data_IF_420650092489
#
_entry.id   IF_420650092489
#
_cell.length_a   1.000
_cell.length_b   1.000
_cell.length_c   1.000
_cell.angle_alpha   90.00
_cell.angle_beta   90.00
_cell.angle_gamma   90.00
#
_symmetry.space_group_name_H-M   'P 1'
#
loop_
_entity.id
_entity.type
_entity.pdbx_description
1 polymer ?
#
# COMPACT_ATOMS: atom_id res chain seq x y z
N UNK A 1 -1.16 -6.89 5.83
CA UNK A 1 -0.60 -6.38 4.27
C UNK A 1 0.62 -7.35 3.85
N UNK A 2 0.46 -7.42 2.68
CA UNK A 2 1.16 -8.78 1.82
C UNK A 2 2.30 -8.76 2.33
N UNK A 3 3.07 -7.75 2.37
CA UNK A 3 4.59 -7.50 2.81
C UNK A 3 5.02 -8.06 4.50
N UNK A 4 3.73 -8.25 5.47
CA UNK A 4 3.84 -9.24 6.44
C UNK A 4 4.32 -10.83 6.00
N UNK A 5 3.87 -11.75 4.71
CA UNK A 5 4.21 -12.74 4.46
C UNK A 5 5.51 -13.09 4.38
N UNK A 6 6.04 -11.55 3.29
CA UNK A 6 7.28 -11.81 2.85
C UNK A 6 8.57 -11.37 4.62
N UNK A 7 8.25 -10.79 5.25
CA UNK A 7 8.80 -10.44 6.14
C UNK A 7 8.68 -11.46 7.73
N UNK A 8 7.99 -12.68 7.46
CA UNK A 8 7.82 -13.42 8.31
C UNK A 8 7.02 -14.61 7.94
N UNK A 9 7.86 -15.60 6.96
CA UNK A 9 6.89 -16.65 6.21
C UNK A 9 6.74 -18.11 6.75
N UNK A 10 7.89 -17.70 7.90
CA UNK A 10 8.15 -19.44 8.56
C UNK A 10 6.79 -19.13 10.02
N UNK A 11 6.80 -17.93 10.23
CA UNK A 11 6.08 -17.48 11.60
C UNK A 11 4.83 -17.21 11.14
N UNK A 12 4.16 -16.83 10.03
CA UNK A 12 3.12 -15.67 9.43
C UNK A 12 1.81 -16.47 9.59
N UNK A 13 1.57 -17.68 8.93
CA UNK A 13 0.32 -18.55 9.43
C UNK A 13 -0.45 -18.46 11.29
N UNK A 14 1.14 -19.09 11.62
CA UNK A 14 0.51 -18.91 13.26
C UNK A 14 0.44 -17.71 14.25
N UNK A 15 1.38 -16.29 13.52
CA UNK A 15 0.80 -15.44 14.07
C UNK A 15 -0.70 -14.60 13.65
N UNK A 16 -1.12 -15.29 12.47
CA UNK A 16 -2.73 -15.09 12.09
C UNK A 16 -3.63 -16.03 13.03
N UNK A 17 -3.42 -17.32 13.53
CA UNK A 17 -3.88 -18.28 13.99
C UNK A 17 -3.71 -17.59 15.72
N UNK A 18 -3.01 -16.50 16.28
CA UNK A 18 -2.81 -16.48 17.83
C UNK A 18 -4.04 -15.29 17.43
N UNK A 19 -3.95 -14.74 16.53
CA UNK A 19 -4.75 -13.51 16.32
C UNK A 19 -5.94 -13.89 16.54
N UNK A 20 -6.77 -14.90 15.93
CA UNK A 20 -7.64 -15.42 16.12
C UNK A 20 -8.00 -15.90 17.26
N UNK A 21 -7.03 -16.55 18.19
CA UNK A 21 -7.18 -17.08 19.74
C UNK A 21 -7.69 -15.69 20.35
N UNK A 22 -6.59 -14.91 20.18
CA UNK A 22 -7.47 -13.33 21.11
C UNK A 22 -8.89 -12.89 20.67
N UNK A 23 -9.83 -13.48 19.47
CA UNK A 23 -11.00 -13.06 19.00
C UNK A 23 -10.96 -12.41 18.18
N UNK A 24 -9.88 -11.80 17.40
CA UNK A 24 -9.90 -11.60 15.90
C UNK A 24 -10.71 -12.20 14.95
N UNK A 25 -12.28 -11.32 14.79
CA UNK A 25 -13.45 -11.65 13.94
C UNK A 25 -12.98 -12.33 12.81
N UNK A 26 -12.48 -10.97 11.96
CA UNK A 26 -11.91 -11.05 10.16
C UNK A 26 -10.58 -10.73 9.92
N UNK A 27 -9.52 -11.82 9.62
CA UNK A 27 -8.69 -11.09 8.67
C UNK A 27 -8.44 -11.14 7.54
N UNK A 28 -8.35 -9.74 6.45
CA UNK A 28 -8.23 -9.97 5.27
C UNK A 28 -7.22 -9.31 4.84
N UNK A 29 -6.52 -10.31 3.42
CA UNK A 29 -5.40 -8.98 3.29
C UNK A 29 -5.83 -8.01 2.36
N UNK A 30 -4.90 -7.38 2.28
CA UNK A 30 -4.82 -6.09 1.91
C UNK A 30 -4.06 -6.24 0.26
N UNK A 31 -3.82 -7.40 -0.20
CA UNK A 31 -3.40 -7.90 -1.48
C UNK A 31 -5.46 -7.38 -2.33
N UNK A 32 -6.14 -7.92 -1.92
CA UNK A 32 -7.45 -7.83 -2.78
C UNK A 32 -7.62 -6.34 -2.81
N UNK A 33 -7.11 -5.62 -1.56
CA UNK A 33 -7.41 -3.95 -1.97
C UNK A 33 -6.49 -3.48 -3.12
N UNK A 34 -5.44 -3.87 -3.21
CA UNK A 34 -4.36 -3.55 -3.87
C UNK A 34 -4.83 -3.76 -5.45
N UNK A 35 -5.88 -5.03 -5.32
CA UNK A 35 -6.50 -5.29 -7.19
C UNK A 35 -7.79 -4.21 -7.35
N UNK A 36 -8.39 -3.88 -6.10
CA UNK A 36 -9.22 -2.73 -6.31
C UNK A 36 -8.99 -1.54 -6.94
N UNK A 37 -7.50 -1.63 -6.26
CA UNK A 37 -7.27 0.47 -6.32
C UNK A 37 -6.35 0.48 -8.16
N UNK A 38 -5.80 -0.97 -8.49
CA UNK A 38 -5.01 -0.98 -9.52
C UNK A 38 -6.46 -1.10 -10.59
N UNK A 39 -7.25 -1.67 -10.31
CA UNK A 39 -8.45 -1.61 -10.98
C UNK A 39 -8.71 0.10 -11.21
N UNK A 40 -9.40 0.65 -10.25
CA UNK A 40 -9.81 1.98 -10.40
C UNK A 40 -8.81 3.21 -10.68
N UNK A 41 -7.47 2.37 -10.82
CA UNK A 41 -6.55 3.45 -11.24
C UNK A 41 -7.03 3.45 -13.10
N UNK A 42 -6.78 2.00 -13.59
CA UNK A 42 -7.07 1.92 -14.96
C UNK A 42 -8.34 2.41 -15.71
N UNK A 43 -9.31 2.08 -14.75
CA UNK A 43 -10.42 3.01 -15.10
C UNK A 43 -10.93 4.48 -14.86
N UNK A 44 -10.28 5.21 -13.41
CA UNK A 44 -10.07 6.06 -14.10
C UNK A 44 -9.15 6.81 -14.74
N UNK A 45 -8.39 6.63 -15.59
CA UNK A 45 -7.09 7.36 -16.25
C UNK A 45 -8.09 6.91 -18.09
N UNK A 46 -8.79 5.78 -17.92
CA UNK A 46 -9.11 5.38 -19.08
C UNK A 46 -10.46 6.34 -19.70
N UNK A 47 -11.51 6.47 -18.69
CA UNK A 47 -12.57 7.08 -18.46
C UNK A 47 -12.49 8.67 -18.82
N UNK A 48 -11.26 9.31 -18.04
CA UNK A 48 -11.29 10.54 -18.41
C UNK A 48 -9.72 11.17 -18.87
N UNK A 49 -9.35 10.42 -19.52
CA UNK A 49 -8.08 10.78 -20.25
C UNK A 49 -6.98 10.97 -19.60
N UNK A 50 -7.08 10.56 -18.20
CA UNK A 50 -6.20 11.45 -17.26
C UNK A 50 -4.38 10.70 -16.82
N UNK A 51 -4.07 11.30 -17.99
CA UNK A 51 -2.06 10.52 -18.08
C UNK A 51 -1.31 11.16 -17.15
N UNK A 52 -0.70 10.70 -16.95
CA UNK A 52 0.66 11.27 -15.59
C UNK A 52 -0.07 11.63 -14.63
N UNK A 53 -1.30 10.92 -13.92
CA UNK A 53 -1.36 10.34 -12.45
C UNK A 53 -0.27 10.18 -11.48
N UNK A 54 0.04 10.38 -10.49
CA UNK A 54 0.90 10.41 -9.43
C UNK A 54 -0.04 9.14 -8.79
N UNK A 55 0.71 7.64 -8.36
CA UNK A 55 0.14 6.97 -7.14
C UNK A 55 -0.23 7.53 -6.29
N UNK A 56 -1.27 7.23 -5.17
CA UNK A 56 -1.04 7.46 -3.94
C UNK A 56 -1.14 6.55 -3.23
N UNK A 57 -0.56 5.66 -3.10
CA UNK A 57 -0.79 4.61 -1.59
C UNK A 57 0.47 4.55 -0.63
N UNK A 58 1.21 5.74 -0.87
CA UNK A 58 2.36 6.03 -0.15
C UNK A 58 1.94 7.46 0.65
N UNK A 59 1.73 7.44 2.52
CA UNK A 59 1.02 8.74 2.88
C UNK A 59 2.59 9.56 3.22
N UNK A 60 3.53 9.51 2.99
CA UNK A 60 4.85 9.69 3.02
C UNK A 60 4.75 10.76 1.64
N UNK A 61 4.60 10.14 0.40
CA UNK A 61 4.93 10.80 -0.92
C UNK A 61 3.83 11.94 -0.66
N UNK A 62 2.13 11.41 -0.97
CA UNK A 62 1.15 12.21 -0.92
C UNK A 62 1.63 13.46 0.38
N UNK A 63 1.59 13.43 1.67
CA UNK A 63 1.83 14.71 2.50
C UNK A 63 3.50 15.35 1.87
N UNK A 64 3.93 14.41 1.58
CA UNK A 64 5.11 15.67 0.88
C UNK A 64 4.96 16.95 -0.70
N UNK A 65 3.88 15.69 -1.38
CA UNK A 65 2.79 16.43 -2.07
C UNK A 65 2.27 17.66 -1.91
N UNK A 66 1.62 17.33 -0.65
CA UNK A 66 0.47 18.75 0.00
C UNK A 66 1.42 19.26 0.35
N UNK A 67 2.80 19.21 1.17
CA UNK A 67 2.97 20.41 2.28
C UNK A 67 3.85 21.46 0.97
N UNK A 68 5.26 20.50 0.13
CA UNK A 68 6.12 21.05 -0.42
C UNK A 68 5.63 21.19 -2.06
N UNK A 69 4.80 20.85 -2.52
CA UNK A 69 4.68 20.91 -4.20
C UNK A 69 3.16 20.72 -4.38
N UNK A 70 2.10 21.76 -3.99
CA UNK A 70 0.88 21.30 -3.88
C UNK A 70 0.08 21.99 -5.13
N UNK A 71 0.52 22.23 -6.19
CA UNK A 71 0.30 21.94 -7.57
C UNK A 71 0.55 20.82 -8.38
N UNK A 72 0.90 20.00 -7.61
CA UNK A 72 0.89 18.50 -7.66
C UNK A 72 -0.42 17.47 -7.47
N UNK A 73 -1.35 18.34 -6.42
CA UNK A 73 -2.24 17.39 -5.66
C UNK A 73 -3.12 17.31 -6.74
N UNK A 74 -3.57 18.02 -7.93
CA UNK A 74 -4.77 17.44 -8.78
C UNK A 74 -4.22 16.57 -9.61
N UNK A 75 -3.01 15.81 -9.52
CA UNK A 75 -2.16 15.11 -10.11
C UNK A 75 -2.12 13.77 -9.02
N UNK A 76 -2.58 13.75 -7.62
CA UNK A 76 -3.06 12.48 -7.43
C UNK A 76 -4.04 11.39 -7.62
N UNK A 77 -3.63 10.16 -7.79
CA UNK A 77 -4.67 9.61 -8.66
C UNK A 77 -6.42 9.55 -7.36
N UNK A 78 -7.48 9.79 -7.82
CA UNK A 78 -8.32 9.77 -6.64
C UNK A 78 -9.16 8.54 -6.51
N UNK A 79 -8.37 7.82 -6.07
CA UNK A 79 -8.48 5.92 -5.92
C UNK A 79 -7.95 6.40 -3.96
N UNK A 80 -8.49 5.30 -3.64
CA UNK A 80 -7.84 4.91 -2.16
C UNK A 80 -7.00 3.90 -2.42
N UNK A 81 -5.96 3.96 -1.35
CA UNK A 81 -5.42 2.82 -1.18
C UNK A 81 -5.54 1.98 -1.35
N UNK A 82 -4.71 0.79 -1.09
CA UNK A 82 -4.93 -0.65 -0.87
C UNK A 82 -5.96 -1.01 0.36
N UNK A 83 -5.12 -0.56 1.42
CA UNK A 83 -5.59 -0.49 2.61
C UNK A 83 -6.85 0.12 2.94
N UNK A 84 -6.88 1.13 2.55
CA UNK A 84 -8.57 1.98 2.79
C UNK A 84 -9.61 1.06 1.85
N UNK A 85 -9.31 0.95 0.14
CA UNK A 85 -10.28 -0.20 -0.74
C UNK A 85 -10.88 -1.53 0.18
N UNK A 86 -9.89 -2.14 0.99
CA UNK A 86 -9.67 -3.62 1.99
C UNK A 86 -11.00 -3.04 3.00
N UNK A 87 -10.44 -2.00 3.72
CA UNK A 87 -11.50 -1.83 4.76
C UNK A 87 -12.70 -1.07 4.27
N UNK A 88 -13.25 -0.51 3.09
CA UNK A 88 -14.29 0.32 2.69
C UNK A 88 -14.70 -1.66 2.23
N UNK A 89 -14.05 -2.60 1.65
CA UNK A 89 -14.96 -3.33 1.01
C UNK A 89 -15.81 -4.10 2.46
N UNK A 90 -14.67 -4.53 3.08
CA UNK A 90 -14.88 -5.19 4.99
C UNK A 90 -16.30 -4.46 5.63
N UNK A 91 -16.01 -3.26 5.47
CA UNK A 91 -17.35 -2.68 5.92
C UNK A 91 -18.43 -2.53 5.38
N UNK A 92 -18.53 -2.40 4.17
CA UNK A 92 -19.61 -2.27 2.50
C UNK A 92 -19.97 -3.63 2.49
N UNK A 93 -19.23 -4.48 2.21
CA UNK A 93 -19.43 -5.74 1.88
C UNK A 93 -19.55 -6.74 2.57
N UNK A 94 -18.71 -6.89 3.19
CA UNK A 94 -19.07 -8.14 4.25
C UNK A 94 -19.36 -7.30 5.48
N UNK A 95 -20.24 -6.39 5.08
CA UNK A 95 -20.96 -6.05 6.66
C UNK A 95 -20.13 -6.28 8.02
N UNK A 96 -18.64 -5.80 8.11
CA UNK A 96 -17.82 -5.54 9.53
C UNK A 96 -18.45 -4.40 10.16
N UNK A 97 -18.95 -5.03 11.40
CA UNK A 97 -18.90 -3.81 12.30
C UNK A 97 -17.72 -3.29 13.21
N UNK A 98 -16.64 -4.42 13.41
CA UNK A 98 -15.92 -4.63 14.18
C UNK A 98 -14.91 -2.90 13.64
N UNK A 99 -14.04 -2.93 14.64
CA UNK A 99 -13.01 -1.97 14.66
C UNK A 99 -11.56 -2.90 13.86
N UNK A 100 -11.14 -1.82 13.00
CA UNK A 100 -10.20 -2.51 11.94
C UNK A 100 -8.68 -2.08 12.43
N UNK A 101 -8.05 -2.74 12.21
CA UNK A 101 -6.64 -2.89 12.33
C UNK A 101 -6.11 -2.96 11.17
N UNK A 102 -5.23 -2.01 10.85
CA UNK A 102 -3.98 -2.48 9.61
C UNK A 102 -2.50 -2.94 10.08
N UNK A 103 -2.50 -4.28 9.95
CA UNK A 103 -0.98 -4.95 10.19
C UNK A 103 -0.51 -3.97 9.36
N UNK A 104 0.82 -3.42 9.56
CA UNK A 104 1.41 -2.29 8.65
C UNK A 104 2.98 -2.52 8.27
N UNK A 105 3.67 -2.65 7.30
CA UNK A 105 5.22 -2.05 7.34
C UNK A 105 5.58 -0.37 7.89
N UNK A 106 5.07 0.30 7.98
CA UNK A 106 4.90 1.64 7.54
C UNK A 106 4.04 2.33 8.69
N UNK A 107 5.01 3.24 9.33
CA UNK A 107 5.05 3.96 10.55
C UNK A 107 3.49 5.53 9.61
N UNK A 108 4.25 5.84 8.30
CA UNK A 108 3.26 7.04 8.22
C UNK A 108 1.79 6.56 7.10
N UNK A 109 1.46 5.22 7.58
CA UNK A 109 0.09 4.86 7.03
C UNK A 109 -1.05 5.65 8.41
N UNK A 110 -0.54 5.68 9.18
CA UNK A 110 -1.27 6.74 10.52
C UNK A 110 -1.31 7.81 10.10
N UNK A 111 -1.10 9.10 9.20
CA UNK A 111 -1.23 10.29 8.78
C UNK A 111 -2.58 9.79 7.86
N UNK A 112 -2.23 8.53 7.05
CA UNK A 112 -3.34 8.08 5.56
C UNK A 112 -5.12 7.75 7.11
N UNK A 113 -4.33 7.13 7.97
CA UNK A 113 -5.89 7.05 8.85
C UNK A 113 -6.52 7.98 9.48
N UNK A 114 -5.65 8.84 9.50
CA UNK A 114 -6.23 9.86 10.38
C UNK A 114 -6.65 11.37 9.53
N UNK A 115 -6.44 10.96 8.23
CA UNK A 115 -6.92 11.76 7.25
C UNK A 115 -8.51 11.91 7.15
N UNK A 116 -9.37 13.16 7.22
CA UNK A 116 -10.57 13.28 7.21
C UNK A 116 -11.25 12.56 5.67
N UNK A 117 -10.47 12.76 4.83
CA UNK A 117 -11.05 12.57 3.51
C UNK A 117 -10.82 10.90 3.91
N UNK A 118 -10.87 10.16 4.23
CA UNK A 118 -10.65 8.65 4.56
C UNK A 118 -11.55 7.96 5.27
N UNK A 119 -12.71 9.05 5.73
CA UNK A 119 -13.63 8.25 6.25
C UNK A 119 -13.67 7.32 8.00
N UNK A 120 -12.56 7.21 8.62
CA UNK A 120 -12.70 6.61 9.74
C UNK A 120 -12.88 5.08 9.43
N UNK A 121 -12.42 4.33 8.23
CA UNK A 121 -12.85 2.79 8.10
C UNK A 121 -11.66 1.94 9.02
N UNK A 122 -10.43 2.69 8.75
CA UNK A 122 -9.20 1.89 9.83
C UNK A 122 -8.63 2.62 10.74
N UNK A 123 -9.25 2.13 12.21
CA UNK A 123 -9.15 2.59 13.53
C UNK A 123 -7.72 2.33 13.94
N UNK A 124 -6.86 1.56 13.69
CA UNK A 124 -5.51 1.04 14.01
C UNK A 124 -4.24 1.14 13.46
N UNK A 125 -3.13 1.92 13.36
CA UNK A 125 -1.89 1.59 12.43
C UNK A 125 -0.86 0.65 13.56
N UNK A 126 -1.03 -0.94 13.27
CA UNK A 126 -0.34 -1.90 14.28
C UNK A 126 1.07 -2.31 13.57
N UNK A 127 2.05 -1.75 13.56
CA UNK A 127 3.12 -1.90 12.81
C UNK A 127 3.75 -3.63 13.39
N UNK A 128 4.71 -4.31 12.18
CA UNK A 128 4.87 -5.27 12.14
C UNK A 128 6.07 -5.61 13.65
N UNK A 129 7.18 -5.02 13.59
CA UNK A 129 7.97 -4.55 14.73
C UNK A 129 6.94 -4.57 15.91
N UNK A 130 6.11 -3.62 16.07
CA UNK A 130 5.75 -3.80 17.50
C UNK A 130 4.72 -4.91 17.94
N UNK A 131 4.10 -5.32 16.98
CA UNK A 131 3.24 -6.40 16.66
C UNK A 131 4.23 -7.40 17.22
N UNK A 132 4.99 -8.11 16.70
CA UNK A 132 5.83 -8.94 16.83
C UNK A 132 6.61 -8.84 17.81
N UNK A 133 6.95 -7.88 18.63
CA UNK A 133 7.63 -7.36 20.14
C UNK A 133 6.53 -7.89 21.34
N UNK A 134 5.20 -7.22 21.02
CA UNK A 134 3.81 -7.21 21.62
C UNK A 134 4.10 -9.12 22.03
N UNK A 135 3.64 -10.06 21.18
CA UNK A 135 3.21 -11.15 21.14
C UNK A 135 4.02 -12.25 21.40
N UNK A 136 5.54 -11.61 21.12
CA UNK A 136 7.06 -12.63 21.60
C UNK A 136 6.61 -13.83 20.62
N UNK A 137 6.73 -15.24 21.47
CA UNK A 137 6.61 -16.49 20.97
C UNK A 137 5.45 -16.58 21.58
N UNK A 138 4.22 -16.12 21.59
CA UNK A 138 3.24 -16.86 22.14
C UNK A 138 2.31 -17.57 20.98
N UNK A 139 2.76 -17.31 20.12
CA UNK A 139 2.39 -17.80 18.39
C UNK A 139 2.62 -18.99 18.06
N UNK A 140 3.70 -19.22 18.47
CA UNK A 140 4.39 -20.78 18.45
C UNK A 140 3.39 -21.91 18.78
N UNK A 141 2.82 -21.89 19.54
CA UNK A 141 1.50 -23.45 19.65
C UNK A 141 0.60 -23.05 19.03
N UNK A 142 0.27 -22.48 18.53
CA UNK A 142 -1.45 -21.57 17.42
C UNK A 142 -1.21 -22.44 16.92
N UNK A 143 -2.51 -22.86 16.56
CA UNK A 143 -2.78 -23.30 14.73
C UNK A 143 -2.31 -22.64 13.91
N UNK A 144 -2.41 -23.20 12.94
CA UNK A 144 -1.95 -21.98 11.13
C UNK A 144 -3.31 -21.28 10.93
N UNK A 145 -3.71 -20.40 10.43
CA UNK A 145 -4.86 -19.90 9.90
C UNK A 145 -4.53 -18.98 8.61
N UNK A 146 -5.51 -18.67 7.89
CA UNK A 146 -5.04 -17.92 6.55
C UNK A 146 -6.01 -16.78 6.09
N UNK A 147 -5.29 -15.77 5.72
CA UNK A 147 -6.68 -14.87 5.38
C UNK A 147 -7.89 -15.21 4.49
N UNK A 148 -9.25 -14.52 4.57
CA UNK A 148 -10.21 -14.76 4.54
C UNK A 148 -10.69 -14.47 2.75
N UNK A 149 -9.68 -13.34 2.30
CA UNK A 149 -9.62 -12.79 1.11
C UNK A 149 -8.27 -13.70 -0.08
N UNK A 150 -8.66 -13.98 -1.11
CA UNK A 150 -7.69 -14.43 -2.32
C UNK A 150 -6.67 -13.62 -2.27
N UNK A 151 -5.47 -14.06 -2.43
CA UNK A 151 -4.21 -13.26 -3.26
C UNK A 151 -4.53 -13.28 -4.70
N UNK A 152 -4.38 -11.58 -4.97
CA UNK A 152 -4.23 -11.14 -6.49
C UNK A 152 -3.00 -10.92 -6.37
N UNK A 153 -2.83 -10.54 -7.84
CA UNK A 153 -2.05 -9.55 -8.08
C UNK A 153 -1.21 -8.50 -7.47
N UNK A 154 -2.32 -7.93 -6.86
CA UNK A 154 -2.47 -6.98 -5.47
C UNK A 154 -1.19 -7.39 -4.52
N UNK A 155 -0.91 -8.37 -4.52
CA UNK A 155 0.51 -8.94 -3.20
C UNK A 155 1.49 -8.15 -3.86
N UNK A 156 1.84 -8.17 -4.86
CA UNK A 156 2.99 -7.78 -5.89
C UNK A 156 3.04 -6.05 -4.93
N UNK A 157 2.42 -5.12 -4.88
CA UNK A 157 2.39 -4.28 -4.59
C UNK A 157 3.48 -3.21 -3.52
N UNK A 158 3.58 -4.19 -2.60
CA UNK A 158 5.09 -3.92 -1.47
C UNK A 158 6.24 -3.84 -2.16
N UNK A 159 6.87 -4.50 -3.56
CA UNK A 159 7.68 -4.36 -3.80
C UNK A 159 7.55 -3.21 -5.05
N UNK A 160 9.34 -2.65 -5.35
CA UNK A 160 9.44 -1.25 -6.38
C UNK A 160 9.02 -2.13 -7.44
N UNK A 161 8.28 -1.36 -8.08
CA UNK A 161 7.20 -1.39 -9.43
C UNK A 161 6.09 -2.42 -8.67
N UNK A 162 5.82 -2.81 -7.82
CA UNK A 162 4.63 -3.86 -7.90
C UNK A 162 3.37 -3.46 -8.25
N UNK A 163 2.72 -1.83 -8.40
CA UNK A 163 1.98 -1.38 -9.04
C UNK A 163 2.45 -1.40 -10.55
N UNK A 164 3.87 -0.87 -10.60
CA UNK A 164 3.81 -1.14 -12.68
C UNK A 164 3.25 -3.03 -13.11
N UNK A 165 3.75 -3.78 -12.67
CA UNK A 165 3.79 -4.77 -12.87
C UNK A 165 1.89 -4.98 -13.12
N UNK A 166 1.59 -4.92 -12.26
CA UNK A 166 -0.01 -4.78 -12.25
C UNK A 166 -0.66 -4.37 -13.29
N UNK A 167 0.07 -2.92 -13.42
CA UNK A 167 -0.84 -2.12 -14.71
C UNK A 167 -0.44 -2.81 -16.34
N UNK A 168 1.07 -3.39 -16.02
CA UNK A 168 1.46 -3.92 -17.21
C UNK A 168 0.92 -5.26 -17.98
N UNK A 169 0.36 -6.20 -16.64
CA UNK A 169 -0.03 -7.41 -16.68
C UNK A 169 -1.48 -7.24 -17.51
N UNK A 170 -2.46 -5.79 -17.27
CA UNK A 170 -3.37 -5.63 -17.69
C UNK A 170 -3.82 -4.98 -18.98
N UNK A 171 -2.70 -4.27 -19.28
CA UNK A 171 -2.80 -2.93 -20.62
C UNK A 171 -1.33 -3.53 -21.39
N UNK A 172 -0.68 -4.45 -21.02
CA UNK A 172 0.51 -4.51 -21.79
C UNK A 172 1.54 -2.86 -21.62
N UNK A 173 2.94 -4.08 -22.04
CA UNK A 173 4.08 -2.88 -21.51
C UNK A 173 4.38 -1.91 -22.39
N UNK A 174 2.88 -1.26 -23.36
CA UNK A 174 3.40 -0.56 -24.32
C UNK A 174 3.24 0.70 -23.37
N UNK A 175 2.47 0.87 -22.48
CA UNK A 175 2.11 1.85 -21.72
C UNK A 175 3.05 2.07 -20.53
N UNK A 176 3.38 3.49 -21.08
CA UNK A 176 4.38 4.00 -20.09
C UNK A 176 4.29 4.21 -18.90
N UNK A 177 4.55 3.43 -17.44
CA UNK A 177 4.57 3.34 -16.27
C UNK A 177 6.18 3.69 -15.79
N UNK A 178 5.96 5.36 -15.14
CA UNK A 178 7.22 5.69 -14.45
C UNK A 178 7.31 5.40 -13.14
N UNK A 179 8.30 4.04 -12.87
CA UNK A 179 8.57 4.20 -11.76
C UNK A 179 9.29 4.85 -10.81
N UNK A 180 9.28 5.08 -9.51
CA UNK A 180 10.32 5.92 -8.45
C UNK A 180 10.07 5.54 -7.46
N UNK A 181 11.21 4.63 -6.37
CA UNK A 181 11.26 4.67 -5.54
C UNK A 181 12.51 5.18 -4.47
N UNK A 182 12.85 4.79 -3.46
CA UNK A 182 13.61 6.36 -2.80
C UNK A 182 13.09 7.68 -2.48
N UNK A 183 13.40 7.80 -0.64
CA UNK A 183 12.98 9.43 -0.16
C UNK A 183 13.81 10.61 -1.19
N UNK A 184 14.89 10.36 -1.70
CA UNK A 184 15.90 11.53 -2.37
C UNK A 184 15.07 11.58 -4.01
N UNK A 185 15.12 9.98 -4.11
CA UNK A 185 14.96 9.97 -5.86
C UNK A 185 13.37 10.35 -5.61
N UNK A 186 12.79 9.80 -5.02
CA UNK A 186 11.13 10.07 -5.28
C UNK A 186 10.86 12.14 -5.35
N UNK A 187 11.11 12.62 -4.30
CA UNK A 187 11.16 13.90 -4.23
C UNK A 187 12.02 15.13 -5.23
N UNK A 188 13.19 14.52 -5.70
CA UNK A 188 13.47 15.54 -6.87
C UNK A 188 12.89 14.44 -8.24
N UNK A 189 12.18 13.72 -8.15
CA UNK A 189 11.96 13.49 -9.75
C UNK A 189 10.36 14.39 -9.41
N UNK A 190 8.99 14.01 -8.38
CA UNK A 190 8.31 15.09 -7.85
C UNK A 190 8.38 16.50 -7.96
N UNK A 191 9.40 17.11 -7.88
CA UNK A 191 9.47 18.61 -7.89
C UNK A 191 10.31 18.93 -9.67
N UNK A 192 10.66 18.17 -9.95
CA UNK A 192 11.42 17.78 -11.75
C UNK A 192 9.51 17.83 -12.60
N UNK A 193 9.12 16.84 -11.72
CA UNK A 193 7.56 16.08 -12.82
C UNK A 193 6.62 17.56 -13.03
N UNK A 194 6.36 18.38 -11.56
CA UNK A 194 6.16 19.54 -11.53
C UNK A 194 6.25 20.61 -12.57
N UNK A 195 7.49 20.57 -12.99
CA UNK A 195 7.99 21.77 -13.81
C UNK A 195 7.71 21.41 -15.39
N UNK A 196 7.87 19.61 -15.90
CA UNK A 196 7.32 18.87 -16.73
C UNK A 196 5.74 19.50 -17.13
N UNK A 197 5.02 19.64 -15.97
CA UNK A 197 3.99 19.77 -16.27
C UNK A 197 3.06 21.33 -16.77
N UNK A 198 4.15 21.91 -15.97
CA UNK A 198 3.81 23.67 -16.85
C UNK A 198 4.72 23.20 -17.87
N UNK A 199 5.36 22.74 -17.97
CA UNK A 199 5.87 23.27 -19.84
C UNK A 199 5.20 22.45 -20.74
N UNK A 200 4.17 22.06 -20.30
CA UNK A 200 3.16 20.73 -21.24
C UNK A 200 3.87 19.50 -22.22
N UNK A 201 5.11 19.40 -21.58
CA UNK A 201 5.84 18.02 -21.79
C UNK A 201 4.99 16.87 -21.84
N UNK A 202 5.41 15.83 -22.52
CA UNK A 202 4.46 14.09 -22.91
C UNK A 202 4.60 13.99 -21.35
N UNK A 203 3.56 13.33 -20.74
CA UNK A 203 3.50 12.67 -19.55
C UNK A 203 3.30 11.03 -19.30
N UNK A 204 3.86 10.16 -18.55
CA UNK A 204 3.96 8.90 -18.72
C UNK A 204 2.35 8.54 -18.62
N UNK A 205 1.93 7.23 -18.91
CA UNK A 205 0.82 6.81 -18.79
C UNK A 205 0.21 7.04 -17.19
N UNK A 206 0.83 6.64 -16.51
CA UNK A 206 1.22 6.94 -14.52
C UNK A 206 2.21 6.83 -14.04
N UNK A 207 1.81 7.65 -12.82
CA UNK A 207 3.21 7.38 -12.07
C UNK A 207 3.30 6.54 -10.76
N UNK A 208 4.09 5.22 -11.13
CA UNK A 208 4.23 4.34 -10.10
C UNK A 208 5.32 5.42 -8.73
N UNK A 209 5.05 5.35 -7.67
CA UNK A 209 6.20 5.99 -6.71
C UNK A 209 5.57 5.83 -4.97
N UNK A 210 6.41 5.46 -4.52
CA UNK A 210 6.92 5.20 -3.35
C UNK A 210 8.41 5.75 -2.48
N UNK A 211 7.83 6.16 -1.00
CA UNK A 211 9.27 6.91 -0.57
C UNK A 211 10.37 6.03 -0.05
N UNK A 212 9.88 4.87 -0.03
CA UNK A 212 11.19 3.34 0.57
C UNK A 212 11.63 2.65 -0.58
N UNK A 213 13.31 2.85 -0.51
CA UNK A 213 14.25 2.58 -1.53
C UNK A 213 13.67 0.95 -2.44
N UNK A 214 13.31 0.63 -1.31
CA UNK A 214 12.76 -1.23 -1.33
C UNK A 214 11.71 -1.70 -1.13
N UNK A 215 10.92 -0.41 -1.19
CA UNK A 215 9.29 -0.76 -1.78
C UNK A 215 9.30 -0.88 0.17
N UNK A 216 7.14 -1.32 0.34
CA UNK A 216 6.92 -1.48 1.36
C UNK A 216 7.79 -2.98 2.23
N UNK A 217 8.16 -3.81 1.35
CA UNK A 217 9.06 -4.76 1.97
C UNK A 217 10.28 -4.49 3.22
N UNK A 218 10.50 -3.38 3.05
CA UNK A 218 11.80 -2.54 3.59
C UNK A 218 11.13 -1.39 4.20
N UNK A 219 9.78 -1.52 4.64
CA UNK A 219 9.09 0.40 5.20
C UNK A 219 9.74 0.49 6.48
N UNK A 220 9.39 1.55 7.15
CA UNK A 220 10.01 2.43 8.12
C UNK A 220 9.42 1.36 9.38
N UNK A 221 8.61 0.38 9.26
CA UNK A 221 8.15 -0.16 10.89
C UNK A 221 8.28 -1.96 10.41
N UNK A 222 9.02 -2.44 9.27
CA UNK A 222 9.90 -3.67 9.24
C UNK A 222 10.94 -3.95 9.82
N UNK A 223 11.58 -5.30 10.29
CA UNK A 223 12.65 -5.53 10.77
C UNK A 223 14.19 -5.15 9.91
N UNK A 224 14.61 -4.11 10.91
CA UNK A 224 15.68 -3.33 10.23
C UNK A 224 17.00 -3.95 9.99
N UNK A 225 17.16 -5.82 10.69
CA UNK A 225 18.27 -6.69 10.59
C UNK A 225 18.09 -7.55 9.57
N UNK A 226 16.94 -7.43 8.67
CA UNK A 226 17.12 -7.78 7.68
C UNK A 226 18.09 -7.92 6.14
N UNK A 227 18.15 -8.51 5.85
CA UNK A 227 19.34 -8.26 4.54
C UNK A 227 18.88 -8.11 3.43
N UNK A 228 19.40 -7.74 2.69
CA UNK A 228 18.55 -7.54 0.84
C UNK A 228 18.13 -8.46 0.40
N UNK A 229 18.82 -9.83 0.87
CA UNK A 229 18.44 -11.42 -0.46
C UNK A 229 17.53 -12.07 0.75
N UNK A 230 17.13 -11.63 1.69
CA UNK A 230 15.85 -12.62 2.35
C UNK A 230 14.66 -11.99 2.27
N UNK A 231 14.36 -11.42 1.17
CA UNK A 231 12.52 -10.94 0.48
C UNK A 231 12.60 -11.43 -0.72
#
# INVERSE_FOLDING_TARGET
APAFLANYPKEYQRVLGYLKSKGVSHICSVSFGADITTWGYLKYITEHKFFGGISQPCPAVVTYVEKYIPELIPRLMPVHSPMMCTAIYMKKYMQVTDEIAFISPCIAKKLEITDPNCGGYVSYNVTFEKMMKYIGNDYEGCEPYTDELEYGLGSLYPMPGGLRENVEHFLGKEQVVRQVEGEHEAYEYLRSYAKRIQQNKELPFMVDILNCAKGCLYGTATDSKRGTDDV
#
